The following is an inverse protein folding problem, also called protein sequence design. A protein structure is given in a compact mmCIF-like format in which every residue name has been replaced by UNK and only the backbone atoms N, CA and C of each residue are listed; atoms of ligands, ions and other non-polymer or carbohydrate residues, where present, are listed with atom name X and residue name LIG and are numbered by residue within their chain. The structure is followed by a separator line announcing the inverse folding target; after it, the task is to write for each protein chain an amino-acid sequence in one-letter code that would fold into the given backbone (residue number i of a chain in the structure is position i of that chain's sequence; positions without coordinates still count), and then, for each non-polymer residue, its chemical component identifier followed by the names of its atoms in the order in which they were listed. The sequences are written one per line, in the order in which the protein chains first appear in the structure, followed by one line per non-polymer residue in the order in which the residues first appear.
data_IF_052798280520
#
_entry.id   IF_052798280520
#
_cell.length_a   1.000
_cell.length_b   1.000
_cell.length_c   1.000
_cell.angle_alpha   90.00
_cell.angle_beta   90.00
_cell.angle_gamma   90.00
#
_symmetry.space_group_name_H-M   'P 1'
#
loop_
_entity.id
_entity.type
_entity.pdbx_description
1 polymer ?
#
# COMPACT_ATOMS: atom_id res chain seq x y z
N UNK A 1 -7.19 41.34 -12.11
CA UNK A 1 -7.31 40.10 -12.41
C UNK A 1 -6.20 39.28 -11.96
N UNK A 2 -4.67 39.24 -11.70
CA UNK A 2 -3.42 38.82 -11.51
C UNK A 2 -3.52 37.74 -9.91
N UNK A 3 -4.44 38.29 -9.18
CA UNK A 3 -5.03 37.86 -7.51
C UNK A 3 -5.44 36.91 -7.60
N UNK A 4 -6.30 36.53 -8.60
CA UNK A 4 -7.35 35.42 -9.10
C UNK A 4 -6.84 34.46 -9.69
N UNK A 5 -5.87 35.02 -10.51
CA UNK A 5 -5.37 33.87 -11.23
C UNK A 5 -4.54 33.13 -10.58
N UNK A 6 -3.65 33.43 -9.39
CA UNK A 6 -2.89 32.48 -8.78
C UNK A 6 -3.97 31.77 -7.44
N UNK A 7 -4.93 32.36 -7.18
CA UNK A 7 -5.90 31.24 -6.41
C UNK A 7 -6.67 30.23 -7.06
N UNK A 8 -6.51 30.59 -8.54
CA UNK A 8 -7.19 29.21 -9.17
C UNK A 8 -6.38 28.48 -9.64
N UNK A 9 -4.59 28.72 -9.88
CA UNK A 9 -4.18 27.93 -10.44
C UNK A 9 -3.50 26.91 -8.56
N UNK A 10 -3.39 27.83 -7.74
CA UNK A 10 -3.17 26.60 -6.47
C UNK A 10 -4.29 25.75 -6.39
N UNK A 11 -5.63 26.20 -6.27
CA UNK A 11 -7.06 25.12 -6.03
C UNK A 11 -6.63 24.14 -7.32
N UNK A 12 -6.20 24.46 -8.66
CA UNK A 12 -5.92 23.34 -9.35
C UNK A 12 -4.99 22.15 -9.36
N UNK A 13 -4.09 22.55 -8.56
CA UNK A 13 -2.82 22.05 -7.92
C UNK A 13 -3.14 20.65 -7.16
N UNK A 14 -4.36 21.60 -5.81
CA UNK A 14 -4.43 20.70 -4.65
C UNK A 14 -5.24 19.95 -5.36
N UNK A 15 -6.41 19.90 -6.62
CA UNK A 15 -7.43 19.07 -7.07
C UNK A 15 -6.61 17.48 -7.36
N UNK A 16 -5.72 17.74 -7.92
CA UNK A 16 -5.31 16.46 -8.92
C UNK A 16 -4.27 15.49 -7.88
N UNK A 17 -5.40 14.53 -7.48
CA UNK A 17 -4.84 13.65 -6.52
C UNK A 17 -4.55 12.35 -7.68
N UNK A 18 -3.19 11.41 -7.51
CA UNK A 18 -3.36 10.39 -8.55
C UNK A 18 -3.23 9.15 -7.61
N UNK A 19 -4.52 8.41 -7.95
CA UNK A 19 -4.57 7.22 -7.42
C UNK A 19 -3.33 6.55 -7.39
N UNK A 20 -3.27 5.81 -5.59
CA UNK A 20 -2.01 5.25 -5.47
C UNK A 20 -2.84 3.93 -5.57
N UNK A 21 -2.13 2.65 -5.91
CA UNK A 21 -2.94 1.39 -5.73
C UNK A 21 -1.77 0.41 -5.47
N UNK A 22 -2.90 0.13 -4.31
CA UNK A 22 -1.50 -1.06 -3.81
C UNK A 22 -2.61 -2.34 -3.83
N UNK A 23 -2.18 -3.51 -4.71
CA UNK A 23 -2.67 -4.53 -5.37
C UNK A 23 -2.09 -5.69 -4.74
N UNK A 24 -3.05 -6.70 -3.88
CA UNK A 24 -2.41 -7.84 -3.76
C UNK A 24 -3.25 -9.01 -4.37
N UNK A 25 -1.88 -10.04 -5.01
CA UNK A 25 -2.22 -10.79 -5.68
C UNK A 25 -2.51 -12.68 -4.90
N UNK A 26 -3.46 -13.04 -5.30
CA UNK A 26 -3.21 -14.04 -5.16
C UNK A 26 -2.78 -15.42 -5.58
N UNK A 27 -1.74 -16.24 -5.63
CA UNK A 27 -0.68 -16.77 -6.29
C UNK A 27 -1.30 -18.13 -5.78
N UNK A 28 -2.13 -18.55 -5.15
CA UNK A 28 -2.75 -19.81 -4.89
C UNK A 28 -1.94 -20.76 -3.68
N UNK A 29 -1.53 -21.50 -2.88
CA UNK A 29 -0.90 -22.53 -1.67
C UNK A 29 -0.78 -21.58 -0.76
N UNK A 30 -1.93 -20.51 -0.05
CA UNK A 30 -1.85 -19.50 0.85
C UNK A 30 -0.47 -18.69 0.52
N UNK A 31 -0.39 -18.05 -0.97
CA UNK A 31 0.41 -16.74 -1.06
C UNK A 31 -0.36 -15.82 -1.70
N UNK A 32 0.72 -14.96 -0.84
CA UNK A 32 0.03 -13.49 -1.15
C UNK A 32 0.89 -12.20 -1.92
N UNK A 33 1.04 -12.06 -3.04
CA UNK A 33 2.31 -11.14 -3.99
C UNK A 33 1.68 -9.89 -3.96
N UNK A 34 2.83 -8.99 -3.35
CA UNK A 34 2.74 -7.71 -2.77
C UNK A 34 3.41 -7.22 -4.19
N UNK A 35 2.30 -6.49 -4.90
CA UNK A 35 3.62 -5.47 -6.45
C UNK A 35 4.02 -4.13 -6.09
N UNK A 36 3.46 -3.37 -5.13
CA UNK A 36 4.00 -2.59 -4.62
C UNK A 36 5.18 -2.47 -4.26
N UNK A 37 6.15 -3.56 -3.14
CA UNK A 37 7.08 -4.09 -2.48
C UNK A 37 7.72 -5.03 -3.37
N UNK A 38 7.55 -5.35 -4.33
CA UNK A 38 7.35 -6.76 -5.40
C UNK A 38 8.02 -7.85 -3.95
N UNK A 39 7.07 -8.46 -2.97
CA UNK A 39 7.17 -9.24 -1.85
C UNK A 39 6.45 -10.52 -2.09
N UNK A 40 6.53 -11.75 -1.40
CA UNK A 40 5.66 -13.07 -1.33
C UNK A 40 5.49 -12.75 0.04
N UNK A 41 4.22 -13.02 0.41
CA UNK A 41 3.65 -12.96 1.73
C UNK A 41 3.19 -14.67 1.89
N UNK A 42 3.41 -15.02 3.05
CA UNK A 42 1.88 -16.06 3.41
C UNK A 42 0.85 -15.59 3.89
N UNK A 43 0.15 -16.17 3.27
CA UNK A 43 -1.69 -15.28 3.23
C UNK A 43 -2.03 -15.13 4.88
N UNK A 44 -1.53 -16.57 5.45
CA UNK A 44 -2.00 -16.51 6.93
C UNK A 44 -0.55 -16.67 7.90
N UNK A 45 -0.03 -15.83 7.53
CA UNK A 45 1.67 -15.62 8.46
C UNK A 45 1.67 -15.37 9.97
N UNK A 46 1.25 -16.79 10.50
CA UNK A 46 1.37 -16.64 12.47
C UNK A 46 2.76 -16.59 12.44
N UNK A 47 3.22 -15.85 13.39
CA UNK A 47 4.26 -15.65 14.03
C UNK A 47 4.80 -17.31 15.12
N UNK A 48 5.65 -17.91 14.35
CA UNK A 48 5.60 -18.87 15.82
C UNK A 48 5.42 -18.29 17.12
N UNK A 49 4.73 -18.77 18.37
CA UNK A 49 4.95 -18.11 19.40
C UNK A 49 6.15 -19.31 19.90
N UNK A 50 7.56 -18.38 20.43
CA UNK A 50 7.99 -18.71 20.93
C UNK A 50 8.12 -19.21 22.11
N UNK A 51 7.49 -20.61 22.32
CA UNK A 51 7.10 -21.08 23.91
C UNK A 51 8.80 -21.58 24.11
N UNK A 52 9.78 -21.16 24.60
CA UNK A 52 11.02 -21.62 24.96
C UNK A 52 11.16 -23.10 25.48
N UNK A 53 11.68 -23.72 25.54
CA UNK A 53 12.19 -24.99 26.04
C UNK A 53 10.72 -25.27 27.32
N UNK A 54 10.40 -26.03 27.17
CA UNK A 54 10.25 -26.70 28.62
C UNK A 54 9.61 -28.20 28.18
N UNK A 55 10.99 -28.66 27.82
CA UNK A 55 11.20 -30.26 27.45
C UNK A 55 12.48 -30.62 28.62
#
# INVERSE_FOLDING_TARGET
MKKNLLGMIMGAILGISTASHAELFNRGGGLIYDSANNITWLADADYPWTRACSQ
#
